data_IF_605918212041
#
_entry.id   IF_605918212041
#
_cell.length_a   1.000
_cell.length_b   1.000
_cell.length_c   1.000
_cell.angle_alpha   90.00
_cell.angle_beta   90.00
_cell.angle_gamma   90.00
#
_symmetry.space_group_name_H-M   'P 1'
#
loop_
_entity.id
_entity.type
_entity.pdbx_description
1 polymer ?
#
# COMPACT_ATOMS: atom_id res chain seq x y z
N UNK A 1 -14.48 -29.20 6.27
CA UNK A 1 -14.08 -27.84 6.60
C UNK A 1 -12.93 -28.13 5.62
N UNK A 2 -12.32 -27.61 4.64
CA UNK A 2 -11.14 -28.25 4.04
C UNK A 2 -9.54 -27.33 5.09
N UNK A 3 -8.84 -27.73 4.63
CA UNK A 3 -7.64 -27.96 5.42
C UNK A 3 -6.09 -27.89 4.75
N UNK A 4 -5.23 -26.77 4.41
CA UNK A 4 -3.86 -26.57 3.74
C UNK A 4 -3.20 -26.08 4.68
N UNK A 5 -1.73 -26.76 3.91
CA UNK A 5 -0.66 -26.49 4.93
C UNK A 5 -0.69 -24.92 5.17
N UNK A 6 -1.05 -24.28 4.09
CA UNK A 6 -0.41 -22.68 3.95
C UNK A 6 -2.11 -21.95 3.71
N UNK A 7 -2.30 -20.90 4.40
CA UNK A 7 -3.24 -19.98 3.84
C UNK A 7 -2.55 -18.61 3.20
N UNK A 8 -2.68 -18.15 2.52
CA UNK A 8 -2.13 -16.88 1.99
C UNK A 8 -3.65 -15.79 1.72
N UNK A 9 -3.79 -14.32 2.70
CA UNK A 9 -4.37 -13.65 3.05
C UNK A 9 -4.14 -12.23 2.02
N UNK A 10 -5.17 -12.60 0.68
CA UNK A 10 -4.30 -11.24 0.05
C UNK A 10 -3.30 -12.05 -1.11
N UNK A 11 -4.07 -11.46 -2.77
CA UNK A 11 -3.21 -11.51 -3.37
C UNK A 11 -2.53 -10.50 -4.29
N UNK A 12 -1.96 -9.45 -3.60
CA UNK A 12 -1.03 -8.41 -3.90
C UNK A 12 0.71 -9.46 -4.19
N UNK A 13 1.39 -8.57 -4.59
CA UNK A 13 2.58 -9.13 -4.87
C UNK A 13 3.26 -9.67 -3.38
N UNK A 14 3.08 -9.40 -2.22
CA UNK A 14 3.76 -9.96 -1.30
C UNK A 14 3.00 -11.17 -1.22
N UNK A 15 1.56 -11.50 -1.49
CA UNK A 15 0.89 -12.61 -1.16
C UNK A 15 1.38 -13.92 -2.18
N UNK A 16 1.46 -13.00 -3.72
CA UNK A 16 1.65 -13.90 -5.05
C UNK A 16 3.37 -14.53 -4.49
N UNK A 17 4.03 -14.34 -4.33
CA UNK A 17 5.13 -14.14 -3.93
C UNK A 17 5.55 -15.29 -2.94
N UNK A 18 4.41 -15.15 -1.68
CA UNK A 18 4.51 -15.89 -0.85
C UNK A 18 4.23 -17.42 -1.10
N UNK A 19 2.97 -17.54 -2.19
CA UNK A 19 2.61 -18.64 -2.49
C UNK A 19 3.68 -19.50 -3.48
N UNK A 20 3.93 -18.66 -4.59
CA UNK A 20 4.92 -19.38 -5.23
C UNK A 20 6.40 -19.88 -4.52
N UNK A 21 6.72 -19.16 -3.80
CA UNK A 21 7.41 -19.91 -3.00
C UNK A 21 7.14 -21.35 -1.69
N UNK A 22 5.99 -20.88 -1.33
CA UNK A 22 5.34 -22.22 -0.77
C UNK A 22 4.93 -23.55 -1.66
N UNK A 23 4.54 -22.83 -2.89
CA UNK A 23 4.24 -23.65 -3.69
C UNK A 23 5.60 -24.38 -4.11
N UNK A 24 6.32 -23.83 -4.36
CA UNK A 24 7.76 -24.64 -4.90
C UNK A 24 8.36 -25.37 -3.74
N UNK A 25 8.15 -25.17 -2.18
CA UNK A 25 8.64 -26.05 -1.35
C UNK A 25 7.46 -27.55 -0.98
N UNK A 26 7.09 -27.65 -1.76
CA UNK A 26 5.74 -28.50 -2.09
C UNK A 26 4.03 -28.37 -0.69
N UNK A 27 4.20 -27.54 -0.16
CA UNK A 27 3.14 -27.25 0.61
C UNK A 27 1.54 -26.90 -0.47
N UNK A 28 0.44 -27.42 0.49
CA UNK A 28 -0.87 -27.20 -0.12
C UNK A 28 -1.24 -25.77 -0.19
N UNK A 29 -1.96 -25.09 -0.59
CA UNK A 29 -1.69 -23.78 -0.41
C UNK A 29 -2.94 -23.07 -1.22
N UNK A 30 -3.86 -22.44 0.01
CA UNK A 30 -5.12 -21.56 -0.81
C UNK A 30 -4.17 -19.98 -0.45
N UNK A 31 -4.75 -19.17 -1.67
CA UNK A 31 -4.92 -18.18 -1.68
C UNK A 31 -6.69 -17.52 -1.45
N UNK A 32 -6.24 -16.34 -0.63
CA UNK A 32 -8.05 -15.86 -0.34
C UNK A 32 -7.64 -14.12 -1.12
N UNK A 33 -8.43 -14.18 -1.77
CA UNK A 33 -8.42 -12.89 -2.68
C UNK A 33 -9.93 -12.03 -2.70
N UNK A 34 -10.17 -11.17 -2.32
CA UNK A 34 -11.55 -10.73 -2.58
C UNK A 34 -11.87 -10.31 -4.09
N UNK A 35 -10.74 -9.83 -4.97
CA UNK A 35 -11.15 -9.40 -5.87
C UNK A 35 -10.54 -9.69 -7.05
N UNK A 36 -9.51 -9.47 -7.72
CA UNK A 36 -8.81 -9.59 -8.68
C UNK A 36 -7.08 -10.05 -8.04
N UNK A 37 -6.09 -10.87 -8.61
CA UNK A 37 -5.31 -10.86 -8.09
C UNK A 37 -4.02 -9.75 -8.56
N UNK A 38 -2.87 -9.11 -7.52
CA UNK A 38 -2.96 -7.87 -8.05
C UNK A 38 -2.48 -6.72 -7.04
N UNK A 39 -3.47 -6.76 -6.04
CA UNK A 39 -3.57 -5.43 -4.98
C UNK A 39 -3.53 -4.34 -5.89
N UNK A 40 -3.07 -3.22 -5.34
CA UNK A 40 -2.98 -2.10 -5.39
C UNK A 40 -1.82 -1.69 -6.83
N UNK A 41 -1.22 -2.73 -7.03
CA UNK A 41 -0.26 -2.76 -8.35
C UNK A 41 -1.45 -2.61 -9.90
N UNK A 42 -2.54 -3.22 -9.61
CA UNK A 42 -3.83 -3.07 -10.56
C UNK A 42 -4.15 -1.27 -10.71
N UNK A 43 -3.46 -0.64 -10.10
CA UNK A 43 -4.09 0.19 -9.71
C UNK A 43 -3.04 1.48 -10.49
N UNK A 44 -2.30 1.38 -10.23
CA UNK A 44 -1.26 1.84 -10.86
C UNK A 44 -0.53 1.91 -12.73
N UNK A 45 -0.75 3.15 -13.41
CA UNK A 45 -0.50 3.01 -14.91
C UNK A 45 1.09 2.46 -14.83
N UNK A 46 1.80 2.86 -14.36
CA UNK A 46 2.86 2.63 -14.84
C UNK A 46 3.65 2.15 -13.48
N UNK A 47 5.05 1.50 -13.62
CA UNK A 47 5.80 1.37 -12.50
C UNK A 47 7.37 1.35 -14.14
N UNK A 48 7.93 2.10 -13.12
CA UNK A 48 9.39 2.61 -13.37
C UNK A 48 10.57 2.07 -12.03
N UNK A 49 10.41 1.44 -10.94
CA UNK A 49 11.24 1.23 -10.04
C UNK A 49 11.36 -0.20 -9.37
N UNK A 50 10.86 -1.15 -10.12
CA UNK A 50 10.78 -2.27 -10.20
C UNK A 50 11.86 -3.08 -10.89
N UNK A 51 13.03 -3.68 -9.77
CA UNK A 51 13.73 -4.15 -10.90
C UNK A 51 13.47 -5.25 -12.19
N UNK A 52 14.20 -5.64 -12.79
CA UNK A 52 13.69 -6.43 -14.16
C UNK A 52 13.15 -5.59 -15.46
N UNK A 53 12.46 -4.55 -14.91
CA UNK A 53 12.15 -3.81 -15.67
C UNK A 53 12.43 -2.23 -16.04
N UNK A 54 13.63 -1.94 -17.35
CA UNK A 54 13.96 -1.03 -16.80
C UNK A 54 13.40 -0.01 -17.91
N UNK A 55 12.67 -0.26 -18.53
CA UNK A 55 11.75 0.22 -19.30
C UNK A 55 10.47 0.83 -18.51
N UNK A 56 10.62 0.34 -17.56
CA UNK A 56 8.81 0.35 -16.83
C UNK A 56 7.89 -0.61 -17.41
N UNK A 57 6.89 -1.00 -16.56
CA UNK A 57 5.73 -1.93 -17.02
C UNK A 57 4.43 -1.74 -16.66
N UNK A 58 3.36 -1.28 -17.05
CA UNK A 58 2.29 -1.55 -16.52
C UNK A 58 1.86 -2.44 -15.21
N UNK A 59 0.91 -1.55 -14.27
CA UNK A 59 0.88 -2.29 -13.24
C UNK A 59 -0.11 -3.62 -13.32
N UNK A 60 -1.07 -3.74 -14.46
CA UNK A 60 -2.12 -4.46 -14.82
C UNK A 60 -0.73 -5.86 -15.16
N UNK A 61 -0.14 -5.46 -16.42
CA UNK A 61 1.18 -6.77 -17.03
C UNK A 61 1.89 -6.90 -15.84
N UNK A 62 2.44 -6.09 -14.91
CA UNK A 62 2.84 -6.72 -13.81
C UNK A 62 2.69 -7.61 -12.80
N UNK A 63 1.02 -7.44 -12.41
CA UNK A 63 0.28 -8.64 -11.92
C UNK A 63 0.15 -9.80 -12.58
N UNK A 64 -0.15 -9.46 -14.01
CA UNK A 64 -0.64 -10.74 -15.15
C UNK A 64 1.29 -11.53 -14.99
N UNK A 65 2.06 -10.96 -15.22
CA UNK A 65 3.27 -11.72 -14.85
C UNK A 65 3.50 -12.15 -13.39
N UNK A 66 3.05 -11.71 -12.69
CA UNK A 66 3.25 -12.81 -11.31
C UNK A 66 2.22 -13.87 -10.91
N UNK A 67 0.89 -13.59 -11.65
CA UNK A 67 -0.08 -14.55 -11.66
C UNK A 67 0.90 -15.44 -12.33
N UNK A 68 0.84 -15.36 -13.30
CA UNK A 68 1.02 -16.45 -14.20
C UNK A 68 2.46 -17.06 -14.19
N UNK A 69 3.78 -17.12 -12.96
CA UNK A 69 4.54 -17.77 -12.25
C UNK A 69 3.49 -18.86 -11.47
N UNK A 70 2.14 -18.44 -10.67
CA UNK A 70 1.52 -19.72 -10.29
C UNK A 70 0.98 -20.42 -11.11
N UNK A 71 0.47 -20.14 -11.91
CA UNK A 71 0.07 -21.24 -13.49
C UNK A 71 0.37 -22.58 -13.32
N UNK A 72 1.86 -22.57 -12.86
CA UNK A 72 2.86 -23.70 -13.18
C UNK A 72 2.42 -24.92 -11.91
N UNK A 73 1.56 -24.63 -11.05
CA UNK A 73 1.31 -25.04 -9.58
C UNK A 73 -0.45 -25.66 -9.54
N UNK A 74 -0.43 -26.36 -9.15
CA UNK A 74 -2.21 -26.92 -8.55
C UNK A 74 -2.40 -25.98 -7.27
N UNK A 75 -2.61 -24.85 -7.07
CA UNK A 75 -3.20 -23.96 -5.45
C UNK A 75 -4.62 -23.70 -5.97
N UNK A 76 -5.57 -23.60 -4.52
CA UNK A 76 -6.92 -23.15 -4.48
C UNK A 76 -6.56 -21.49 -4.32
N UNK A 77 -7.60 -21.04 -4.89
CA UNK A 77 -8.32 -19.69 -5.17
C UNK A 77 -9.43 -19.66 -4.78
N UNK A 78 -9.26 -18.64 -3.56
CA UNK A 78 -11.04 -18.24 -2.46
C UNK A 78 -11.14 -17.04 -2.83
N UNK A 79 -12.36 -16.72 -3.88
CA UNK A 79 -12.43 -15.08 -3.95
C UNK A 79 -13.62 -15.03 -3.35
N UNK A 80 -13.07 -14.58 -2.28
CA UNK A 80 -14.18 -14.43 -0.99
C UNK A 80 -13.15 -13.15 0.25
N UNK A 81 -13.98 -12.35 1.06
CA UNK A 81 -13.70 -11.65 2.05
C UNK A 81 -12.78 -12.54 3.00
N UNK A 82 -11.88 -12.31 4.01
CA UNK A 82 -12.24 -12.95 4.66
C UNK A 82 -12.34 -11.79 5.88
N UNK A 83 -12.82 -12.18 7.16
CA UNK A 83 -14.04 -11.93 8.39
C UNK A 83 -13.54 -11.42 9.42
N UNK A 84 -12.71 -12.96 10.06
CA UNK A 84 -11.64 -13.41 11.19
C UNK A 84 -10.96 -14.62 10.80
N UNK A 85 -9.62 -14.29 11.43
CA UNK A 85 -8.80 -15.53 12.01
C UNK A 85 -8.98 -15.43 13.43
N UNK A 86 -8.48 -16.79 13.49
CA UNK A 86 -8.71 -17.56 14.93
C UNK A 86 -7.76 -18.37 15.17
N UNK A 87 -6.20 -17.86 15.61
CA UNK A 87 -5.43 -18.71 16.17
C UNK A 87 -5.70 -19.43 17.26
N UNK A 88 -5.39 -21.19 17.13
CA UNK A 88 -5.75 -21.98 18.19
C UNK A 88 -4.48 -22.69 18.64
N UNK A 89 -3.13 -21.94 18.54
CA UNK A 89 -2.18 -23.06 18.67
C UNK A 89 -1.02 -23.17 17.32
N UNK A 90 0.34 -23.33 17.77
CA UNK A 90 0.99 -24.17 16.82
C UNK A 90 0.33 -25.10 15.54
N UNK A 91 0.63 -24.42 14.47
CA UNK A 91 -0.22 -25.95 13.38
C UNK A 91 -1.91 -25.50 13.28
N UNK A 92 -2.29 -24.71 13.90
CA UNK A 92 -3.76 -24.59 13.96
C UNK A 92 -3.92 -23.36 13.76
N UNK A 93 -4.43 -22.49 12.81
CA UNK A 93 -5.55 -21.83 12.40
C UNK A 93 -7.09 -21.74 11.63
N UNK A 94 -7.87 -21.22 12.37
CA UNK A 94 -9.01 -21.19 11.28
C UNK A 94 -9.41 -19.81 10.80
N UNK A 95 -9.53 -19.68 9.44
CA UNK A 95 -9.86 -18.39 8.63
C UNK A 95 -11.25 -18.43 8.32
N UNK A 96 -12.14 -17.82 8.27
CA UNK A 96 -13.49 -17.12 8.81
C UNK A 96 -13.87 -16.45 7.04
N UNK A 97 -14.31 -17.11 6.41
CA UNK A 97 -14.81 -16.55 5.28
C UNK A 97 -15.88 -16.14 5.35
N UNK A 98 -16.72 -15.21 4.04
CA UNK A 98 -18.07 -15.10 3.66
C UNK A 98 -18.71 -16.53 3.54
N UNK A 99 -18.62 -17.62 3.10
CA UNK A 99 -19.34 -18.70 2.69
C UNK A 99 -18.86 -19.93 3.88
N UNK A 100 -17.63 -19.57 4.08
CA UNK A 100 -16.91 -21.10 4.86
C UNK A 100 -15.64 -20.62 5.62
N UNK A 101 -15.43 -21.59 6.46
CA UNK A 101 -14.26 -21.70 7.56
C UNK A 101 -13.24 -22.28 6.57
N UNK A 102 -12.14 -22.34 6.51
CA UNK A 102 -10.97 -22.89 6.54
C UNK A 102 -9.87 -22.96 7.36
N UNK A 103 -9.29 -24.03 7.25
CA UNK A 103 -7.61 -24.14 8.28
C UNK A 103 -6.69 -24.27 7.75
N UNK A 104 -6.03 -23.79 8.61
CA UNK A 104 -4.31 -23.97 7.88
C UNK A 104 -3.42 -23.95 9.11
N UNK A 105 -2.26 -25.09 8.65
CA UNK A 105 -1.34 -24.99 9.46
C UNK A 105 -0.20 -23.85 9.66
N UNK A 106 -0.04 -22.82 8.41
CA UNK A 106 0.37 -21.87 9.03
C UNK A 106 -0.58 -21.06 8.00
N UNK A 107 -0.10 -19.56 8.18
CA UNK A 107 -1.19 -18.51 7.71
C UNK A 107 0.24 -17.24 7.26
N UNK A 108 0.26 -16.50 6.04
CA UNK A 108 0.85 -15.50 6.01
C UNK A 108 -0.34 -13.94 5.58
N UNK A 109 -0.50 -13.29 6.24
CA UNK A 109 -1.47 -11.83 5.85
C UNK A 109 -0.42 -10.89 4.96
N UNK A 110 -0.67 -11.02 4.03
CA UNK A 110 -0.89 -10.05 2.75
C UNK A 110 -1.84 -8.97 2.54
N UNK A 111 -2.81 -8.67 3.39
CA UNK A 111 -3.95 -7.65 3.04
C UNK A 111 -3.21 -6.24 2.64
N UNK A 112 -2.17 -5.81 2.91
CA UNK A 112 -1.92 -4.49 2.25
C UNK A 112 -2.36 -3.52 3.36
N UNK A 113 -2.22 -2.32 2.49
CA UNK A 113 -3.37 -1.23 2.76
C UNK A 113 -4.45 -0.35 1.91
N UNK A 114 -5.39 0.58 2.72
CA UNK A 114 -5.81 1.06 1.82
C UNK A 114 -5.07 2.65 1.94
N UNK A 115 -5.28 3.08 0.93
CA UNK A 115 -5.04 4.73 1.22
C UNK A 115 -6.01 5.37 1.84
N UNK A 116 -5.80 6.56 2.31
CA UNK A 116 -6.95 7.91 3.10
C UNK A 116 -7.15 8.28 1.42
N UNK A 117 -8.44 8.76 1.30
CA UNK A 117 -8.83 9.88 -0.10
C UNK A 117 -9.11 11.08 1.12
N UNK A 118 -9.23 12.24 -0.03
CA UNK A 118 -9.65 13.70 0.47
C UNK A 118 -11.92 13.53 0.55
N UNK A 119 -11.80 12.33 -0.19
CA UNK A 119 -12.94 12.35 -0.53
C UNK A 119 -13.87 13.66 -1.43
N UNK A 120 -12.99 13.71 -2.15
CA UNK A 120 -13.77 14.87 -3.23
C UNK A 120 -14.21 14.26 -4.25
N UNK A 121 -15.26 14.81 -5.04
CA UNK A 121 -15.79 14.72 -6.02
C UNK A 121 -14.94 14.21 -7.18
N UNK A 122 -15.09 13.13 -8.28
CA UNK A 122 -14.32 12.50 -9.08
C UNK A 122 -12.38 12.14 -8.55
N UNK A 123 -12.41 11.96 -7.26
CA UNK A 123 -11.60 11.68 -7.14
C UNK A 123 -11.12 10.46 -7.49
N UNK A 124 -11.46 9.52 -7.41
CA UNK A 124 -11.52 8.00 -8.13
C UNK A 124 -11.13 8.40 -9.49
N UNK A 125 -11.91 9.05 -9.67
CA UNK A 125 -11.66 9.05 -11.74
C UNK A 125 -10.25 9.47 -11.59
N UNK A 126 -10.13 10.45 -11.28
CA UNK A 126 -8.67 10.94 -11.61
C UNK A 126 -7.22 10.57 -11.08
N UNK A 127 -7.62 9.50 -9.96
CA UNK A 127 -6.39 8.64 -9.65
C UNK A 127 -5.88 7.62 -11.28
N UNK A 128 -4.98 7.83 -11.03
CA UNK A 128 -3.84 7.55 -12.02
C UNK A 128 -3.89 8.73 -13.54
N UNK A 129 -4.37 9.80 -13.01
CA UNK A 129 -4.96 10.69 -14.22
C UNK A 129 -4.53 12.30 -14.01
N UNK A 130 -3.47 12.05 -13.02
CA UNK A 130 -3.23 13.15 -12.06
C UNK A 130 -3.14 13.42 -10.76
N UNK A 131 -3.92 12.45 -10.31
CA UNK A 131 -4.10 11.91 -8.69
C UNK A 131 -2.92 10.54 -8.21
N UNK A 132 -1.97 10.59 -7.43
CA UNK A 132 -1.21 9.85 -7.01
C UNK A 132 -1.42 9.77 -5.28
N UNK A 133 -0.84 8.53 -4.47
CA UNK A 133 -0.59 8.58 -3.34
C UNK A 133 1.03 8.30 -3.06
N UNK A 134 2.18 7.62 -4.38
CA UNK A 134 3.59 7.59 -4.07
C UNK A 134 4.01 8.64 -4.72
N UNK A 135 4.55 9.58 -3.87
CA UNK A 135 5.77 10.20 -4.90
C UNK A 135 7.09 9.88 -5.92
N UNK A 136 7.23 8.76 -5.05
CA UNK A 136 8.03 7.97 -5.32
C UNK A 136 8.14 6.94 -6.41
N UNK A 137 6.97 6.68 -6.98
CA UNK A 137 6.11 5.73 -7.69
C UNK A 137 6.12 7.13 -9.31
N UNK A 138 5.37 8.20 -8.99
CA UNK A 138 4.38 8.86 -9.84
C UNK A 138 5.30 10.22 -10.19
N UNK A 139 6.21 10.51 -9.41
CA UNK A 139 6.97 11.95 -9.80
C UNK A 139 7.57 12.34 -10.94
N UNK A 140 7.94 10.89 -11.94
CA UNK A 140 8.78 11.49 -12.74
C UNK A 140 7.34 11.78 -13.62
N UNK A 141 6.69 11.15 -13.88
CA UNK A 141 5.13 11.69 -14.85
C UNK A 141 5.09 13.08 -15.09
N UNK A 142 5.25 13.63 -13.76
CA UNK A 142 4.92 15.32 -13.84
C UNK A 142 6.45 16.14 -13.92
N UNK A 143 7.52 15.45 -14.60
CA UNK A 143 9.08 16.37 -14.72
C UNK A 143 8.69 17.83 -15.40
N UNK A 144 8.83 18.95 -14.95
CA UNK A 144 9.06 20.08 -15.60
C UNK A 144 7.56 20.56 -15.39
N UNK A 145 6.72 20.37 -14.43
CA UNK A 145 5.25 20.67 -14.22
C UNK A 145 4.81 21.40 -13.06
N UNK A 146 3.97 21.94 -12.61
CA UNK A 146 3.66 22.08 -11.24
C UNK A 146 2.69 21.22 -10.72
N UNK A 147 3.06 20.64 -9.10
CA UNK A 147 1.79 20.26 -8.56
C UNK A 147 1.29 20.30 -7.19
N UNK A 148 0.42 19.87 -6.74
CA UNK A 148 0.16 20.27 -5.28
C UNK A 148 0.28 18.48 -4.94
N UNK A 149 0.72 18.79 -3.49
CA UNK A 149 0.42 17.66 -2.29
C UNK A 149 0.03 17.93 -1.00
N UNK A 150 -1.46 17.34 -0.36
CA UNK A 150 -1.57 17.68 0.35
C UNK A 150 -0.92 16.73 1.92
N UNK A 151 -1.06 17.13 2.73
CA UNK A 151 -0.59 16.50 4.04
C UNK A 151 0.03 17.57 5.52
N UNK A 152 0.86 17.00 6.29
CA UNK A 152 1.36 17.65 6.65
C UNK A 152 2.34 16.71 8.44
N UNK A 153 2.13 15.59 8.11
CA UNK A 153 3.37 14.94 8.80
C UNK A 153 4.59 14.80 8.12
N UNK A 154 5.30 13.64 8.36
CA UNK A 154 6.99 13.48 8.15
C UNK A 154 6.56 12.94 7.00
N UNK A 155 5.99 11.82 6.45
CA UNK A 155 5.75 11.37 4.89
C UNK A 155 5.32 12.21 3.76
N UNK A 156 4.13 13.58 4.25
CA UNK A 156 3.51 14.73 3.69
C UNK A 156 5.39 15.20 3.18
N UNK A 157 5.84 15.98 4.04
CA UNK A 157 6.99 16.58 3.55
C UNK A 157 8.32 16.15 3.16
N UNK A 158 8.47 15.02 3.72
CA UNK A 158 9.42 14.03 3.04
C UNK A 158 9.46 13.68 1.61
N UNK A 159 8.15 13.67 1.18
CA UNK A 159 7.57 12.98 -0.22
C UNK A 159 7.56 14.75 -1.20
N UNK A 160 7.16 15.83 -0.40
CA UNK A 160 7.22 16.76 -1.08
C UNK A 160 8.46 17.40 -1.37
N UNK A 161 9.61 17.22 -0.52
CA UNK A 161 11.67 17.48 -0.93
C UNK A 161 11.35 16.30 -1.80
N UNK A 162 11.04 15.16 -2.06
CA UNK A 162 11.05 14.08 -3.65
C UNK A 162 10.80 15.00 -4.07
N UNK A 163 9.31 15.37 -4.64
CA UNK A 163 8.83 16.05 -5.21
C UNK A 163 9.43 17.18 -6.52
N UNK A 164 10.19 17.97 -4.97
CA UNK A 164 10.60 19.05 -5.83
C UNK A 164 12.08 19.52 -6.18
N UNK A 165 12.54 18.15 -6.24
CA UNK A 165 13.96 17.86 -6.56
C UNK A 165 13.53 17.42 -8.81
N UNK A 166 12.09 17.21 -8.85
CA UNK A 166 11.99 16.24 -10.18
C UNK A 166 11.11 17.39 -10.72
N UNK A 167 9.99 18.07 -10.08
CA UNK A 167 9.13 18.72 -10.71
C UNK A 167 9.38 20.66 -10.59
N UNK A 168 8.78 21.61 -11.07
CA UNK A 168 9.12 22.85 -11.31
C UNK A 168 8.33 23.34 -10.08
N UNK A 169 7.67 22.97 -9.55
CA UNK A 169 6.57 23.47 -8.45
C UNK A 169 5.78 22.67 -7.03
N UNK A 170 6.01 22.49 -6.46
CA UNK A 170 5.12 21.90 -5.70
C UNK A 170 4.63 22.95 -4.76
N UNK A 171 2.84 22.61 -4.51
CA UNK A 171 1.91 23.66 -3.52
C UNK A 171 2.20 22.37 -2.17
N UNK A 172 2.48 22.60 -1.47
CA UNK A 172 2.14 21.76 -0.12
C UNK A 172 1.24 22.71 0.67
N UNK A 173 -0.07 21.73 0.70
CA UNK A 173 -1.35 22.41 1.05
C UNK A 173 -1.58 21.30 2.51
N UNK A 174 -2.09 22.40 3.46
CA UNK A 174 -2.25 21.89 4.85
C UNK A 174 -3.63 22.66 5.59
N UNK A 175 -4.40 21.61 5.81
CA UNK A 175 -5.80 22.27 6.65
C UNK A 175 -5.38 23.08 8.23
N UNK A 176 -4.26 22.92 8.87
CA UNK A 176 -4.11 23.54 9.80
C UNK A 176 -3.07 24.85 9.60
N UNK A 177 -2.40 25.76 10.23
CA UNK A 177 -1.54 27.29 10.51
C UNK A 177 0.02 26.05 10.80
N UNK A 178 0.23 25.08 11.19
CA UNK A 178 1.03 24.67 11.86
C UNK A 178 1.69 23.08 11.44
N UNK A 179 2.49 22.58 10.51
CA UNK A 179 2.65 20.99 10.51
C UNK A 179 2.96 20.54 11.35
N UNK A 180 2.43 19.11 11.23
CA UNK A 180 2.75 17.80 12.53
C UNK A 180 4.43 17.01 12.37
N UNK A 181 5.07 17.34 11.32
CA UNK A 181 6.33 16.71 11.01
C UNK A 181 7.01 17.18 12.06
N UNK A 182 8.52 16.58 11.88
CA UNK A 182 9.49 16.97 13.02
C UNK A 182 10.20 18.06 12.22
N UNK A 183 10.49 19.04 13.52
CA UNK A 183 11.17 20.37 13.37
C UNK A 183 12.12 20.60 12.35
N UNK A 184 13.45 19.77 12.33
CA UNK A 184 13.86 19.25 11.35
C UNK A 184 13.70 19.35 9.32
N UNK A 185 12.46 19.01 9.32
CA UNK A 185 11.60 18.69 8.00
C UNK A 185 10.97 20.17 7.64
N UNK A 186 10.39 20.53 9.07
CA UNK A 186 10.05 22.08 8.64
C UNK A 186 11.07 22.67 7.72
N UNK A 187 11.91 22.85 8.86
CA UNK A 187 12.77 24.09 8.47
C UNK A 187 13.64 23.68 6.86
N UNK A 188 14.03 22.25 6.91
CA UNK A 188 14.41 21.44 5.66
C UNK A 188 13.41 22.29 4.36
N UNK A 189 11.78 22.50 4.05
CA UNK A 189 11.22 22.95 3.36
C UNK A 189 11.27 23.99 3.24
N UNK A 190 11.72 24.86 4.28
CA UNK A 190 11.34 26.81 4.38
C UNK A 190 12.39 26.84 3.17
N UNK A 191 13.63 26.27 3.39
CA UNK A 191 14.49 26.53 2.23
C UNK A 191 15.12 25.90 0.71
N UNK A 192 13.92 25.29 0.62
CA UNK A 192 13.38 24.73 -0.82
C UNK A 192 12.49 25.71 -1.85
N UNK A 193 12.93 26.57 -3.01
CA UNK A 193 12.82 27.66 -3.34
C UNK A 193 11.25 27.26 -4.02
N UNK A 194 11.19 25.79 -4.45
CA UNK A 194 10.37 25.58 -5.21
C UNK A 194 9.36 24.68 -4.85
N UNK A 195 8.93 24.98 -3.32
CA UNK A 195 7.84 24.74 -2.54
C UNK A 195 7.27 25.61 -2.11
N UNK A 196 5.94 25.69 -2.75
CA UNK A 196 5.34 26.60 -1.65
C UNK A 196 3.98 25.83 -0.81
N UNK A 197 4.34 26.40 0.48
CA UNK A 197 3.61 25.61 1.96
C UNK A 197 2.31 27.00 1.82
N UNK A 198 0.94 26.38 1.26
CA UNK A 198 -0.19 26.92 1.45
C UNK A 198 -0.94 25.90 2.57
N UNK A 199 -0.82 26.66 3.99
CA UNK A 199 -1.32 26.87 5.20
C UNK A 199 -3.19 27.09 5.26
N UNK A 200 -3.67 26.56 6.29
CA UNK A 200 -5.19 26.41 6.53
C UNK A 200 -5.83 26.59 5.55
N UNK A 201 -5.71 25.58 4.31
CA UNK A 201 -6.62 25.46 3.24
C UNK A 201 -6.68 24.19 3.09
N UNK A 202 -7.44 23.57 2.47
CA UNK A 202 -7.96 22.61 1.97
C UNK A 202 -8.43 22.41 0.42
N UNK A 203 -8.26 21.20 -0.05
CA UNK A 203 -8.32 20.82 -1.57
C UNK A 203 -10.19 20.83 -1.53
N UNK A 204 -11.21 21.40 -2.11
CA UNK A 204 -12.19 21.12 -2.18
C UNK A 204 -13.25 20.91 -3.75
N UNK A 205 -12.17 21.13 -4.79
CA UNK A 205 -12.66 20.36 -6.22
C UNK A 205 -11.29 20.56 -7.43
N UNK A 206 -12.23 18.84 -7.98
CA UNK A 206 -10.83 18.45 -8.80
C UNK A 206 -11.01 19.17 -10.36
N UNK A 207 -10.15 20.35 -11.15
CA UNK A 207 -10.23 20.60 -12.10
C UNK A 207 -9.74 19.89 -13.44
N UNK A 208 -10.60 19.68 -14.17
CA UNK A 208 -10.28 18.85 -15.51
C UNK A 208 -10.96 18.03 -15.95
N UNK A 209 -11.08 17.39 -17.32
CA UNK A 209 -11.46 16.66 -18.21
C UNK A 209 -11.44 15.02 -18.00
N UNK A 210 -10.53 14.93 -18.74
CA UNK A 210 -9.51 13.32 -18.55
C UNK A 210 -8.61 12.99 -17.87
N UNK A 211 -7.58 14.30 -17.68
CA UNK A 211 -6.87 14.62 -16.77
C UNK A 211 -6.91 15.24 -15.72
N UNK A 212 -6.57 15.53 -14.64
CA UNK A 212 -6.35 16.53 -13.81
C UNK A 212 -5.85 17.95 -14.50
N UNK A 213 -6.10 19.15 -14.19
CA UNK A 213 -5.95 19.80 -14.56
C UNK A 213 -5.32 22.06 -13.84
N UNK A 214 -6.38 21.22 -12.94
CA UNK A 214 -6.44 22.47 -11.62
C UNK A 214 -6.68 21.94 -10.06
N UNK A 215 -6.66 22.62 -9.26
CA UNK A 215 -6.96 21.81 -8.03
C UNK A 215 -7.64 23.15 -6.99
N UNK A 216 -8.82 23.44 -6.81
CA UNK A 216 -9.96 24.19 -6.12
C UNK A 216 -9.05 24.34 -4.53
N UNK A 217 -8.96 25.40 -4.09
CA UNK A 217 -8.38 25.40 -2.61
C UNK A 217 -9.41 26.69 -2.09
N UNK A 218 -9.84 25.86 -0.79
CA UNK A 218 -10.45 26.81 0.22
C UNK A 218 -9.37 27.39 1.39
N UNK A 219 -9.55 28.41 1.18
CA UNK A 219 -8.60 28.81 2.73
C UNK A 219 -9.63 28.59 4.00
N UNK A 220 -9.50 28.13 5.61
CA UNK A 220 -10.48 27.81 5.99
C UNK A 220 -10.99 29.16 7.09
N UNK A 221 -9.84 30.11 7.37
CA UNK A 221 -10.11 31.43 8.12
C UNK A 221 -10.77 32.01 7.65
N UNK A 222 -10.98 32.60 6.79
CA UNK A 222 -12.02 34.00 5.80
C UNK A 222 -12.77 33.13 4.79
N UNK A 223 -12.68 31.85 3.83
CA UNK A 223 -13.01 31.51 3.08
C UNK A 223 -12.77 31.46 1.84
N UNK A 224 -11.75 32.50 1.51
CA UNK A 224 -11.01 33.02 0.36
C UNK A 224 -10.93 31.45 -0.71
N UNK A 225 -11.61 31.58 -2.03
CA UNK A 225 -10.88 30.51 -2.76
C UNK A 225 -9.66 30.88 -4.06
N UNK A 226 -8.58 29.93 -4.00
CA UNK A 226 -7.72 29.67 -4.77
C UNK A 226 -7.81 28.59 -5.84
N UNK A 227 -7.45 29.18 -6.98
CA UNK A 227 -7.36 27.68 -8.03
C UNK A 227 -5.57 27.86 -8.32
N UNK A 228 -5.49 26.77 -8.12
CA UNK A 228 -4.15 26.00 -8.63
C UNK A 228 -4.17 25.20 -9.80
N UNK A 229 -3.03 26.23 -10.84
CA UNK A 229 -2.65 25.46 -12.24
C UNK A 229 -2.15 24.35 -11.84
N UNK A 230 -2.21 22.96 -11.78
CA UNK A 230 -1.73 22.02 -11.77
C UNK A 230 -2.39 20.38 -12.03
N UNK A 231 -0.77 19.69 -12.83
CA UNK A 231 -1.33 18.53 -13.61
C UNK A 231 -1.10 17.37 -12.55
N UNK A 232 -0.50 17.71 -11.58
CA UNK A 232 -0.70 16.40 -10.42
C UNK A 232 -1.21 16.79 -9.07
N UNK A 233 -1.49 15.64 -8.31
CA UNK A 233 -1.84 15.98 -7.30
C UNK A 233 -1.69 14.65 -6.52
N UNK A 234 -0.62 15.04 -5.15
CA UNK A 234 0.08 14.06 -4.49
C UNK A 234 -1.13 13.87 -2.92
N UNK A 235 -1.29 13.12 -2.74
CA UNK A 235 -2.27 12.60 -1.52
C UNK A 235 -1.83 12.11 -0.46
N UNK A 236 -1.10 12.81 0.52
CA UNK A 236 -0.19 12.24 1.92
C UNK A 236 -0.52 12.61 3.36
N UNK A 237 -2.71 11.67 3.13
CA UNK A 237 -3.24 12.20 4.58
C UNK A 237 -2.95 10.73 5.36
N UNK A 238 -2.15 9.54 4.84
CA UNK A 238 -2.03 8.70 5.67
C UNK A 238 -2.43 7.19 4.24
N UNK A 239 -2.15 6.28 5.27
CA UNK A 239 -2.80 5.07 4.96
C UNK A 239 -3.11 4.54 5.87
N UNK A 240 -4.46 3.49 6.35
CA UNK A 240 -5.08 2.24 7.10
C UNK A 240 -4.25 1.01 6.68
N UNK A 241 -3.89 -0.10 7.36
CA UNK A 241 -3.67 -1.51 7.37
C UNK A 241 -4.84 -2.11 7.05
N UNK A 242 -5.12 -2.74 6.48
CA UNK A 242 -6.17 -3.91 6.27
C UNK A 242 -6.22 -5.04 7.20
N UNK A 243 -6.68 -4.85 8.77
CA UNK A 243 -6.30 -5.69 9.89
C UNK A 243 -7.63 -5.54 10.66
N UNK A 244 -8.59 -5.36 10.15
CA UNK A 244 -9.84 -5.64 11.10
C UNK A 244 -10.10 -6.89 11.27
N UNK A 245 -9.99 -7.65 10.33
CA UNK A 245 -10.30 -9.37 10.74
C UNK A 245 -9.54 -9.61 11.64
N UNK A 246 -8.20 -9.13 12.14
CA UNK A 246 -7.07 -10.28 12.75
C UNK A 246 -7.50 -9.88 14.56
N UNK A 247 -7.36 -11.23 15.11
CA UNK A 247 -7.81 -11.14 16.64
C UNK A 247 -6.78 -10.05 17.43
N UNK A 248 -6.95 -9.58 18.57
CA UNK A 248 -6.65 -8.86 19.51
C UNK A 248 -5.33 -9.37 20.32
N UNK A 249 -4.95 -10.91 20.12
CA UNK A 249 -3.93 -10.78 20.51
C UNK A 249 -2.86 -10.93 19.68
N UNK A 250 -2.60 -10.65 18.51
CA UNK A 250 -2.30 -9.91 17.58
C UNK A 250 -1.33 -8.52 18.04
N UNK A 251 -0.25 -8.65 17.78
CA UNK A 251 0.79 -7.67 18.11
C UNK A 251 0.59 -6.09 16.62
N UNK A 252 -0.50 -5.42 17.50
CA UNK A 252 -0.37 -4.04 16.49
C UNK A 252 0.53 -2.85 16.66
N UNK A 253 0.98 -2.44 15.89
CA UNK A 253 1.99 -0.93 16.17
C UNK A 253 0.39 -0.07 16.70
N UNK A 254 0.51 0.95 17.00
CA UNK A 254 0.19 2.35 17.40
C UNK A 254 -1.20 2.94 16.40
N UNK A 255 -0.67 2.34 14.71
CA UNK A 255 -1.72 2.95 13.35
C UNK A 255 -1.67 1.51 13.01
N UNK A 256 -2.18 0.61 13.96
CA UNK A 256 -3.01 -0.75 13.32
C UNK A 256 -2.06 -1.42 12.39
N UNK A 257 -0.63 -1.77 11.81
CA UNK A 257 0.29 -2.23 11.19
C UNK A 257 0.59 -3.50 11.92
N UNK A 258 1.04 -4.73 11.25
CA UNK A 258 0.97 -6.06 11.81
C UNK A 258 2.59 -5.65 12.46
N UNK A 259 3.06 -6.09 13.87
CA UNK A 259 4.46 -6.15 13.98
C UNK A 259 5.34 -7.37 13.80
N UNK A 260 6.09 -7.29 13.12
CA UNK A 260 6.83 -8.63 13.09
C UNK A 260 8.39 -8.29 13.41
N UNK A 261 8.93 -9.56 13.10
CA UNK A 261 10.13 -9.43 13.12
C UNK A 261 11.18 -9.41 11.50
N UNK A 262 12.45 -9.63 11.94
CA UNK A 262 13.03 -9.55 10.40
C UNK A 262 13.05 -10.80 9.32
N UNK A 263 12.49 -11.83 10.32
CA UNK A 263 11.90 -13.43 9.43
C UNK A 263 10.26 -13.36 9.09
N UNK A 264 9.72 -12.32 9.48
CA UNK A 264 8.45 -11.86 8.95
C UNK A 264 7.64 -12.79 10.05
N UNK A 265 8.17 -13.29 10.64
CA UNK A 265 7.20 -13.37 11.63
C UNK A 265 6.82 -12.83 13.12
N UNK A 266 5.30 -13.17 13.42
CA UNK A 266 4.55 -12.04 14.22
C UNK A 266 4.80 -13.21 15.58
N UNK A 267 4.08 -12.10 16.67
CA UNK A 267 4.03 -13.12 17.99
C UNK A 267 2.92 -14.58 18.01
N UNK A 268 2.34 -14.55 17.13
CA UNK A 268 1.59 -16.09 16.82
C UNK A 268 2.19 -16.68 16.29
N UNK A 269 2.98 -18.38 16.56
CA UNK A 269 3.65 -19.07 16.03
C UNK A 269 3.02 -19.83 14.69
N UNK A 270 3.22 -19.78 13.62
CA UNK A 270 2.57 -20.17 12.38
C UNK A 270 1.88 -19.23 11.87
N UNK A 271 1.83 -17.97 12.20
CA UNK A 271 1.03 -16.31 11.80
C UNK A 271 2.19 -15.83 11.23
N UNK A 272 2.26 -14.97 10.22
CA UNK A 272 3.50 -14.15 9.28
C UNK A 272 2.51 -12.99 8.86
N UNK A 273 3.12 -12.28 8.84
CA UNK A 273 2.50 -11.00 7.79
C UNK A 273 3.80 -10.43 7.00
N UNK A 274 3.27 -10.14 5.79
CA UNK A 274 4.48 -9.49 4.27
C UNK A 274 3.71 -8.38 3.88
N UNK A 275 4.38 -7.12 2.92
CA UNK A 275 4.07 -6.79 2.30
C UNK A 275 3.78 -5.47 3.13
N UNK A 276 2.65 -4.49 2.65
CA UNK A 276 2.02 -3.12 3.22
C UNK A 276 1.65 -2.96 4.82
N UNK A 277 1.10 -4.36 4.99
CA UNK A 277 0.44 -4.26 6.20
C UNK A 277 1.15 -4.21 7.20
N UNK A 278 1.99 -4.41 7.07
CA UNK A 278 3.53 -4.51 8.22
C UNK A 278 4.18 -3.37 8.56
N UNK A 279 4.56 -3.35 9.80
CA UNK A 279 5.30 -1.77 10.59
C UNK A 279 6.46 -1.83 9.81
N UNK A 280 6.43 -1.20 8.95
CA UNK A 280 7.75 -0.63 8.03
C UNK A 280 8.11 0.20 7.14
N UNK A 281 8.79 1.05 7.21
CA UNK A 281 9.57 2.40 6.73
C UNK A 281 9.15 2.20 4.97
N UNK A 282 9.71 1.46 4.58
CA UNK A 282 9.49 1.22 2.79
C UNK A 282 8.39 0.52 2.63
N UNK A 283 7.08 1.05 1.58
CA UNK A 283 6.12 0.55 1.36
C UNK A 283 6.25 0.55 -0.35
N UNK A 284 6.79 -0.39 -1.40
CA UNK A 284 7.34 -0.24 -2.66
C UNK A 284 6.80 -1.91 -2.96
N UNK A 285 6.46 -2.31 -3.87
CA UNK A 285 6.44 -3.91 -4.72
C UNK A 285 7.50 -4.93 -4.42
N UNK A 286 8.84 -3.95 -4.76
CA UNK A 286 9.82 -5.08 -4.63
C UNK A 286 9.96 -5.08 -2.78
N UNK A 287 9.93 -4.59 -2.23
CA UNK A 287 9.97 -4.45 -0.37
C UNK A 287 8.98 -5.92 -0.42
N UNK A 288 7.39 -5.64 -1.25
CA UNK A 288 6.42 -6.59 -0.71
C UNK A 288 6.94 -7.91 -1.13
N UNK A 289 7.77 -7.90 -2.19
CA UNK A 289 8.57 -9.29 -3.03
C UNK A 289 8.99 -9.64 -2.26
N UNK A 290 9.99 -8.83 -1.26
CA UNK A 290 11.32 -9.76 -0.97
C UNK A 290 10.42 -10.46 0.61
N UNK A 291 9.50 -9.11 1.32
CA UNK A 291 8.63 -10.00 2.69
C UNK A 291 7.80 -10.71 2.22
N UNK A 292 7.57 -11.27 1.03
CA UNK A 292 6.49 -12.16 0.97
C UNK A 292 7.43 -13.88 0.77
N UNK A 293 8.45 -13.46 0.08
CA UNK A 293 9.98 -14.58 0.03
C UNK A 293 10.09 -15.16 1.18
N UNK A 294 10.38 -13.87 2.42
CA UNK A 294 11.20 -14.44 3.41
C UNK A 294 9.80 -15.20 4.73
N UNK A 295 9.20 -14.45 4.09
CA UNK A 295 7.92 -15.14 5.10
C UNK A 295 7.44 -16.55 4.89
N UNK A 296 7.39 -17.01 3.46
CA UNK A 296 7.10 -17.88 2.71
C UNK A 296 8.37 -19.14 3.31
N UNK A 297 9.61 -18.89 3.01
CA UNK A 297 10.94 -19.12 3.71
C UNK A 297 11.08 -19.55 5.42
N UNK A 298 10.45 -18.79 6.30
CA UNK A 298 10.06 -19.10 7.55
C UNK A 298 8.86 -19.65 7.54
N UNK A 299 7.90 -19.78 7.14
CA UNK A 299 6.77 -20.21 7.15
C UNK A 299 7.12 -22.10 6.53
N UNK A 300 7.71 -22.19 5.60
CA UNK A 300 8.44 -23.37 5.45
C UNK A 300 9.04 -24.26 6.30
N UNK A 301 10.13 -23.37 6.86
CA UNK A 301 10.57 -23.79 8.02
C UNK A 301 9.77 -24.27 8.98
N UNK A 302 9.05 -23.66 9.27
CA UNK A 302 8.15 -23.54 10.64
C UNK A 302 7.17 -25.19 10.02
N UNK A 303 6.49 -25.45 9.14
CA UNK A 303 5.79 -26.63 9.04
C UNK A 303 6.87 -27.75 8.68
N UNK A 304 7.86 -28.10 8.58
CA UNK A 304 8.82 -29.14 8.38
C UNK A 304 9.05 -29.42 10.38
N UNK A 305 9.16 -28.32 10.99
CA UNK A 305 9.30 -28.41 12.40
C UNK A 305 7.86 -29.23 12.96
N UNK A 306 6.43 -29.15 12.31
CA UNK A 306 5.41 -29.96 12.98
C UNK A 306 4.84 -31.22 12.56
#
# INVERSE_FOLDING_TARGET
MQSFDSVIIGGGPAGMTAALYLLRSGASVAMVERLAPGGQVLTTEWIENYPGHPRGVKGYELADLMTDHLKGFSYTTLRQEVRSIEHQGPGRNLIHLDEETIQARVMVICSGVAWKHLGLEREEYFTGRGISYCALCDANFFKGQAVAAVGGGNTALEESIYLSRIVDKVYLIHRRDAFRADKILQERIKSIPNIECVMSSVATELVGEKELQGVRLTHLPDGAQRLLDVTGLFVFVGSTPLTSFVPETLNLSPTRFIVTDQEMVTNLPGVYAAGDVRDKLCRQVATAVGDGATAAHSASLFLDSL
#
